data_IF_550895978165
#
_entry.id   IF_550895978165
#
_cell.length_a   1.000
_cell.length_b   1.000
_cell.length_c   1.000
_cell.angle_alpha   90.00
_cell.angle_beta   90.00
_cell.angle_gamma   90.00
#
_symmetry.space_group_name_H-M   'P 1'
#
loop_
_entity.id
_entity.type
_entity.pdbx_description
1 polymer ?
#
# COMPACT_ATOMS: atom_id res chain seq x y z
N UNK A 1 -18.05 -22.26 -4.56
CA UNK A 1 -17.71 -21.61 -3.27
C UNK A 1 -16.42 -21.50 -3.11
N UNK A 2 -15.31 -21.03 -3.77
CA UNK A 2 -13.72 -21.15 -3.37
C UNK A 2 -13.98 -19.84 -3.83
N UNK A 3 -13.92 -19.37 -5.21
CA UNK A 3 -14.26 -17.93 -5.63
C UNK A 3 -15.17 -17.04 -4.63
N UNK A 4 -15.76 -17.46 -3.91
CA UNK A 4 -16.32 -16.31 -3.19
C UNK A 4 -15.41 -16.23 -1.33
N UNK A 5 -14.69 -17.36 -1.20
CA UNK A 5 -13.88 -16.71 -0.41
C UNK A 5 -12.95 -16.26 -0.63
N UNK A 6 -11.93 -16.29 -1.89
CA UNK A 6 -11.39 -15.57 -2.18
C UNK A 6 -11.09 -13.84 -2.27
N UNK A 7 -12.45 -13.88 -3.36
CA UNK A 7 -13.32 -12.34 -3.52
C UNK A 7 -13.19 -12.06 -1.69
N UNK A 8 -14.10 -12.69 -0.68
CA UNK A 8 -14.01 -11.99 0.38
C UNK A 8 -12.79 -11.76 1.62
N UNK A 9 -11.70 -12.62 1.19
CA UNK A 9 -10.30 -12.32 1.84
C UNK A 9 -9.83 -11.05 1.02
N UNK A 10 -9.49 -11.00 -0.30
CA UNK A 10 -9.21 -9.78 -0.65
C UNK A 10 -10.06 -8.51 -0.44
N UNK A 11 -10.99 -8.17 0.06
CA UNK A 11 -12.23 -7.29 0.28
C UNK A 11 -11.23 -6.78 1.97
N UNK A 12 -11.44 -7.70 2.72
CA UNK A 12 -11.38 -7.29 3.69
C UNK A 12 -9.37 -6.94 3.89
N UNK A 13 -8.68 -7.83 3.41
CA UNK A 13 -7.61 -7.19 3.45
C UNK A 13 -7.09 -5.81 2.90
N UNK A 14 -8.33 -5.52 2.03
CA UNK A 14 -8.13 -4.28 1.06
C UNK A 14 -8.33 -2.93 2.21
N UNK A 15 -9.67 -3.53 2.81
CA UNK A 15 -9.98 -2.12 3.91
C UNK A 15 -9.18 -2.07 5.26
N UNK A 16 -7.92 -3.62 5.66
CA UNK A 16 -7.31 -3.15 6.04
C UNK A 16 -6.17 -2.40 5.99
N UNK A 17 -5.60 -2.62 4.67
CA UNK A 17 -4.35 -1.27 4.02
C UNK A 17 -4.76 -0.66 4.35
N UNK A 18 -6.07 -0.11 3.51
CA UNK A 18 -6.15 1.87 3.52
C UNK A 18 -6.77 2.23 4.49
N UNK A 19 -7.43 1.25 5.86
CA UNK A 19 -7.12 2.01 7.42
C UNK A 19 -5.98 1.69 8.22
N UNK A 20 -4.53 0.94 7.60
CA UNK A 20 -3.81 1.27 8.68
C UNK A 20 -3.11 2.73 7.58
N UNK A 21 -2.69 2.60 6.45
CA UNK A 21 -2.37 3.71 5.72
C UNK A 21 -2.75 5.20 6.00
N UNK A 22 -4.15 4.94 6.27
CA UNK A 22 -4.73 6.16 6.56
C UNK A 22 -4.88 6.76 8.29
N UNK A 23 -4.40 5.57 8.76
CA UNK A 23 -4.43 5.35 10.32
C UNK A 23 -2.62 6.12 10.67
N UNK A 24 -1.72 5.43 10.29
CA UNK A 24 -0.49 5.96 9.70
C UNK A 24 -0.04 7.26 9.54
N UNK A 25 -0.71 7.55 8.36
CA UNK A 25 -0.60 8.90 7.82
C UNK A 25 -1.29 10.18 8.74
N UNK A 26 -2.58 9.94 9.54
CA UNK A 26 -3.11 10.38 10.50
C UNK A 26 -2.57 10.31 11.44
N UNK A 27 -2.16 9.47 12.57
CA UNK A 27 -0.84 9.62 13.51
C UNK A 27 0.16 10.55 13.42
N UNK A 28 1.26 10.20 12.16
CA UNK A 28 2.26 11.23 12.07
C UNK A 28 1.68 12.50 11.87
N UNK A 29 0.61 12.57 11.13
CA UNK A 29 0.32 13.96 11.25
C UNK A 29 -0.10 14.92 12.67
N UNK A 30 -0.67 14.33 13.40
CA UNK A 30 -1.18 14.31 14.85
C UNK A 30 0.25 15.07 15.51
N UNK A 31 0.71 13.80 15.44
CA UNK A 31 2.23 13.14 16.55
C UNK A 31 3.07 14.90 16.17
N UNK A 32 3.31 14.70 14.62
CA UNK A 32 4.26 16.01 14.57
C UNK A 32 3.57 17.52 15.03
N UNK A 33 2.43 17.41 14.87
CA UNK A 33 1.54 18.82 15.17
C UNK A 33 1.48 19.02 16.68
N UNK A 34 1.81 18.02 17.61
CA UNK A 34 1.54 17.57 18.88
C UNK A 34 3.32 18.06 19.22
N UNK A 35 4.23 17.53 18.68
CA UNK A 35 5.98 17.94 18.58
C UNK A 35 6.01 19.25 18.60
N UNK A 36 5.31 19.99 17.38
CA UNK A 36 5.45 21.59 17.36
C UNK A 36 4.76 22.40 18.08
N UNK A 37 3.67 21.83 18.55
CA UNK A 37 3.28 22.77 19.96
C UNK A 37 4.46 22.74 20.84
N UNK A 38 4.23 21.28 21.59
CA UNK A 38 5.28 21.41 22.97
C UNK A 38 6.87 22.38 22.70
N UNK A 39 7.37 22.27 21.34
CA UNK A 39 8.03 23.21 21.38
C UNK A 39 7.92 24.28 21.52
N UNK A 40 7.17 24.82 21.02
CA UNK A 40 6.84 26.72 20.37
C UNK A 40 5.94 27.07 22.06
N UNK A 41 5.02 26.25 22.25
CA UNK A 41 4.37 26.69 23.75
C UNK A 41 5.07 26.22 25.06
N UNK A 42 5.36 25.29 25.26
CA UNK A 42 6.34 24.36 26.27
C UNK A 42 7.77 24.59 26.71
N UNK A 43 8.30 25.07 25.41
CA UNK A 43 9.36 25.20 25.00
C UNK A 43 10.22 24.00 25.79
N UNK A 44 8.91 22.50 25.34
CA UNK A 44 10.00 21.70 25.46
C UNK A 44 9.66 20.57 24.37
N UNK A 45 10.34 19.34 24.31
CA UNK A 45 10.63 18.44 23.26
C UNK A 45 10.02 17.22 23.09
N UNK A 46 9.48 16.41 22.24
CA UNK A 46 9.27 15.05 22.59
C UNK A 46 10.12 14.48 21.78
N UNK A 47 11.26 13.93 22.24
CA UNK A 47 12.38 13.59 21.92
C UNK A 47 12.00 12.14 20.86
N UNK A 48 10.88 10.87 21.26
CA UNK A 48 10.38 10.46 20.94
C UNK A 48 9.59 10.38 19.49
N UNK A 49 9.18 11.44 19.72
CA UNK A 49 8.29 11.80 18.35
C UNK A 49 8.69 11.72 17.03
N UNK A 50 10.23 11.86 16.84
CA UNK A 50 10.77 11.69 15.62
C UNK A 50 10.66 10.44 15.04
N UNK A 51 11.42 9.79 16.26
CA UNK A 51 11.73 8.05 15.95
C UNK A 51 10.63 7.12 15.72
N UNK A 52 9.78 7.37 16.43
CA UNK A 52 8.41 7.04 16.02
C UNK A 52 7.82 7.43 14.48
N UNK A 53 8.10 8.68 14.23
CA UNK A 53 7.02 9.24 13.09
C UNK A 53 7.95 8.37 11.81
N UNK A 54 9.10 8.45 12.20
CA UNK A 54 10.01 7.29 10.82
C UNK A 54 9.38 5.99 10.97
N UNK A 55 9.42 5.33 11.90
CA UNK A 55 8.70 4.31 11.62
C UNK A 55 7.36 4.14 11.78
N UNK A 56 6.58 4.88 11.82
CA UNK A 56 5.24 4.84 11.21
C UNK A 56 5.16 5.25 10.08
N UNK A 57 6.12 6.21 9.16
CA UNK A 57 6.09 5.99 7.70
C UNK A 57 6.72 4.87 7.01
N UNK A 58 7.34 4.05 7.46
CA UNK A 58 8.08 2.84 7.49
C UNK A 58 7.16 2.01 7.22
N UNK A 59 5.90 1.23 8.18
CA UNK A 59 5.23 0.78 7.92
C UNK A 59 4.25 1.28 7.06
N UNK A 60 3.83 2.39 7.03
CA UNK A 60 3.12 2.78 6.09
C UNK A 60 3.24 2.49 4.62
N UNK A 61 4.68 2.86 4.16
CA UNK A 61 4.99 3.10 2.74
C UNK A 61 5.14 1.29 2.48
N UNK A 62 5.21 0.14 3.40
CA UNK A 62 5.26 -0.77 3.53
C UNK A 62 4.26 -1.93 3.08
N UNK A 63 3.06 -1.44 3.83
CA UNK A 63 2.38 -1.90 3.33
C UNK A 63 1.28 -1.10 1.90
N UNK A 64 1.41 0.36 1.92
CA UNK A 64 1.37 1.25 0.84
C UNK A 64 1.69 0.17 -0.50
N UNK A 65 2.61 -0.37 -0.29
CA UNK A 65 3.79 -0.61 -1.08
C UNK A 65 2.59 -2.27 -1.82
N UNK A 66 2.69 -2.93 -1.12
CA UNK A 66 1.29 -4.06 -1.04
C UNK A 66 -0.17 -3.68 -1.96
N UNK A 67 -0.81 -2.31 -1.45
CA UNK A 67 -1.98 -1.84 -1.71
C UNK A 67 -1.36 -1.27 -3.33
N UNK A 68 -0.82 -1.10 -3.40
CA UNK A 68 -0.05 -0.06 -4.60
C UNK A 68 0.09 -1.11 -5.95
N UNK A 69 0.65 -2.42 -5.39
CA UNK A 69 0.64 -3.42 -6.51
C UNK A 69 -0.89 -4.19 -7.19
N UNK A 70 -1.70 -3.85 -6.19
CA UNK A 70 -3.01 -4.70 -6.58
C UNK A 70 -3.74 -3.57 -7.11
N UNK A 71 -3.64 -2.01 -7.19
CA UNK A 71 -4.17 -1.02 -8.02
C UNK A 71 -3.48 -1.15 -8.84
N UNK A 72 -2.52 -1.86 -9.23
CA UNK A 72 -1.92 -1.04 -10.28
C UNK A 72 -0.98 -0.27 -11.46
N UNK A 73 -0.29 0.02 -9.75
CA UNK A 73 0.43 1.68 -10.10
C UNK A 73 1.12 1.14 -10.76
N UNK A 74 1.42 0.45 -11.69
CA UNK A 74 2.67 0.32 -12.57
C UNK A 74 2.56 0.77 -14.11
N UNK A 75 2.15 2.37 -14.59
CA UNK A 75 1.41 2.69 -15.47
C UNK A 75 2.82 2.65 -16.78
N UNK A 76 4.17 2.27 -16.46
CA UNK A 76 4.93 2.48 -17.63
C UNK A 76 5.00 1.57 -18.32
N UNK A 77 4.42 0.11 -18.30
CA UNK A 77 4.75 -0.96 -19.00
C UNK A 77 3.35 -1.02 -20.27
N UNK A 78 2.67 -0.74 -20.06
CA UNK A 78 1.44 -0.48 -21.04
C UNK A 78 1.42 -0.07 -22.41
N UNK A 79 2.54 1.10 -22.55
CA UNK A 79 2.58 1.38 -24.26
C UNK A 79 3.23 0.63 -24.88
N UNK A 80 4.07 -0.42 -24.28
CA UNK A 80 5.18 -1.48 -24.81
C UNK A 80 4.27 -2.75 -24.97
N UNK A 81 3.49 -3.21 -24.17
CA UNK A 81 2.58 -4.12 -24.47
C UNK A 81 1.72 -3.98 -25.28
N UNK A 82 0.93 -3.14 -25.69
CA UNK A 82 0.27 -2.47 -26.37
C UNK A 82 0.30 -2.92 -27.62
N UNK A 83 1.97 -2.53 -27.86
CA UNK A 83 2.46 -2.50 -29.38
C UNK A 83 2.75 -4.14 -29.85
N UNK A 84 2.38 -5.41 -29.32
CA UNK A 84 2.42 -6.43 -28.84
C UNK A 84 1.38 -7.27 -29.66
N UNK A 85 1.57 -8.24 -30.03
CA UNK A 85 0.18 -8.80 -30.49
C UNK A 85 -0.38 -10.01 -29.41
N UNK A 86 -1.18 -10.44 -29.03
CA UNK A 86 -1.87 -10.78 -28.27
C UNK A 86 -1.21 -12.26 -27.81
N UNK A 87 -0.81 -13.13 -28.35
CA UNK A 87 -0.30 -14.66 -27.69
C UNK A 87 1.43 -14.14 -26.95
N UNK A 88 1.64 -12.88 -27.92
CA UNK A 88 3.35 -12.48 -27.19
C UNK A 88 3.05 -11.60 -26.27
N UNK A 89 1.92 -10.89 -26.00
CA UNK A 89 1.85 -10.09 -24.69
C UNK A 89 1.22 -10.63 -22.92
N UNK A 90 0.85 -11.90 -23.61
CA UNK A 90 0.36 -12.78 -22.49
C UNK A 90 1.85 -13.00 -21.99
N UNK A 91 2.84 -13.60 -23.01
CA UNK A 91 4.29 -14.34 -22.28
C UNK A 91 4.93 -13.16 -22.00
N UNK A 92 5.08 -12.09 -22.38
CA UNK A 92 5.71 -10.98 -22.15
C UNK A 92 5.17 -10.37 -20.55
N UNK A 93 3.84 -10.78 -20.29
CA UNK A 93 2.59 -10.16 -19.02
C UNK A 93 3.50 -11.01 -18.22
N UNK A 94 3.82 -12.50 -18.55
CA UNK A 94 4.14 -13.39 -17.27
C UNK A 94 5.71 -13.37 -17.26
N UNK A 95 6.15 -13.22 -18.35
CA UNK A 95 7.88 -13.19 -17.81
C UNK A 95 7.93 -11.84 -17.00
N UNK A 96 7.25 -10.31 -17.00
CA UNK A 96 7.53 -9.42 -15.95
C UNK A 96 6.79 -9.67 -14.56
N UNK A 97 5.62 -10.45 -14.87
CA UNK A 97 5.32 -10.97 -13.10
C UNK A 97 6.33 -11.97 -12.60
N UNK A 98 6.59 -12.71 -13.24
CA UNK A 98 8.16 -13.76 -12.62
C UNK A 98 8.79 -13.05 -12.16
N UNK A 99 9.28 -11.84 -12.85
CA UNK A 99 10.45 -11.36 -12.75
C UNK A 99 10.34 -9.85 -11.27
N UNK A 100 9.04 -9.79 -11.11
CA UNK A 100 8.89 -8.89 -10.02
C UNK A 100 8.08 -9.88 -8.72
N UNK A 101 7.44 -11.19 -9.01
CA UNK A 101 8.23 -12.22 -7.96
C UNK A 101 9.37 -12.52 -7.76
N UNK A 102 10.28 -13.06 -8.38
CA UNK A 102 11.25 -13.35 -8.02
C UNK A 102 12.51 -12.28 -6.82
N UNK A 103 12.49 -11.21 -7.43
CA UNK A 103 12.49 -10.07 -6.40
C UNK A 103 11.77 -9.30 -5.32
N UNK A 104 10.23 -10.12 -5.35
CA UNK A 104 9.50 -9.78 -3.51
C UNK A 104 10.03 -11.18 -2.96
N UNK A 105 10.44 -12.37 -3.54
CA UNK A 105 11.12 -13.09 -2.94
C UNK A 105 12.45 -13.06 -2.22
N UNK A 106 13.24 -12.25 -3.06
CA UNK A 106 14.83 -12.07 -2.68
C UNK A 106 14.28 -10.99 -1.43
N UNK A 107 13.35 -10.29 -1.75
CA UNK A 107 13.52 -9.08 -0.32
C UNK A 107 12.91 -9.67 0.54
N UNK A 108 12.10 -10.27 0.73
CA UNK A 108 11.30 -11.31 1.59
C UNK A 108 12.29 -12.22 2.43
N UNK A 109 13.26 -12.98 1.43
CA UNK A 109 14.11 -13.75 2.22
C UNK A 109 14.95 -12.62 3.03
N UNK A 110 15.60 -11.63 2.50
CA UNK A 110 16.35 -10.81 2.96
C UNK A 110 15.98 -9.87 4.12
N UNK A 111 14.77 -9.33 3.91
CA UNK A 111 13.62 -8.63 5.65
C UNK A 111 13.78 -9.85 6.10
N UNK A 112 13.54 -11.47 6.37
CA UNK A 112 13.30 -12.14 7.48
C UNK A 112 14.96 -12.21 7.70
N UNK A 113 15.81 -12.35 7.35
CA UNK A 113 17.20 -12.97 7.77
C UNK A 113 18.05 -11.54 8.32
N UNK A 114 17.67 -10.37 7.97
CA UNK A 114 17.50 -9.31 8.57
C UNK A 114 16.60 -9.12 10.14
N UNK A 115 15.71 -9.78 10.15
CA UNK A 115 14.80 -9.26 11.09
C UNK A 115 15.06 -10.52 12.50
N UNK A 116 14.90 -11.24 11.99
CA UNK A 116 15.06 -12.64 12.71
C UNK A 116 16.21 -12.62 13.96
N UNK A 117 17.20 -12.06 13.51
CA UNK A 117 18.35 -11.77 14.47
C UNK A 117 17.82 -10.81 15.68
N UNK A 118 17.26 -9.87 15.43
CA UNK A 118 16.39 -9.02 16.77
C UNK A 118 15.42 -9.67 17.51
N UNK A 119 14.85 -10.89 17.06
CA UNK A 119 14.34 -11.53 18.25
C UNK A 119 14.83 -12.91 18.73
N UNK A 120 16.05 -13.13 18.23
CA UNK A 120 16.30 -14.22 18.54
C UNK A 120 18.29 -13.98 19.23
N UNK A 121 18.50 -13.77 18.98
CA UNK A 121 20.13 -13.02 19.42
C UNK A 121 20.01 -11.79 19.69
N UNK A 122 19.41 -10.70 19.18
CA UNK A 122 19.42 -9.26 20.09
C UNK A 122 18.66 -8.78 20.44
N UNK A 123 17.30 -10.01 21.50
CA UNK A 123 15.98 -9.18 21.51
C UNK A 123 16.30 -8.40 22.81
N UNK A 124 17.74 -7.99 23.62
CA UNK A 124 17.71 -6.88 24.50
C UNK A 124 17.97 -5.49 23.47
N UNK A 125 17.82 -5.45 22.18
CA UNK A 125 18.70 -3.88 21.29
C UNK A 125 16.92 -3.47 21.19
N UNK A 126 17.00 -2.38 22.19
CA UNK A 126 16.14 -1.26 22.04
C UNK A 126 16.50 0.07 21.20
N UNK A 127 15.53 0.77 21.02
CA UNK A 127 15.14 1.76 20.10
C UNK A 127 16.07 2.68 20.95
N UNK A 128 16.15 4.22 20.08
CA UNK A 128 16.91 5.10 20.88
C UNK A 128 15.93 6.26 21.41
N UNK A 129 15.21 6.18 21.24
CA UNK A 129 14.10 7.15 22.28
C UNK A 129 12.66 6.56 22.93
N UNK A 130 11.71 6.24 21.79
CA UNK A 130 10.78 5.53 22.34
C UNK A 130 10.60 4.74 23.72
N UNK A 131 9.67 4.84 24.55
CA UNK A 131 9.82 4.51 26.29
C UNK A 131 8.76 3.33 25.85
N UNK A 132 8.99 2.27 26.38
CA UNK A 132 8.58 1.40 26.61
C UNK A 132 7.06 0.99 27.32
N UNK A 133 6.12 0.94 26.40
CA UNK A 133 4.55 0.89 27.23
C UNK A 133 4.45 -0.71 28.33
N UNK A 134 4.12 -0.35 29.16
CA UNK A 134 3.56 -1.30 30.75
C UNK A 134 2.91 -2.25 30.14
N UNK A 135 2.05 -2.41 28.92
CA UNK A 135 1.06 -3.01 28.81
C UNK A 135 2.18 -3.70 28.14
N UNK A 136 3.42 -4.30 27.14
CA UNK A 136 4.32 -4.95 26.36
C UNK A 136 5.06 -5.43 27.77
N UNK A 137 5.19 -4.92 28.91
CA UNK A 137 6.68 -5.53 29.39
C UNK A 137 6.46 -7.32 29.92
N UNK A 138 5.68 -7.56 29.30
CA UNK A 138 5.10 -9.51 29.06
C UNK A 138 6.37 -9.92 28.34
N UNK A 139 6.84 -8.85 26.80
CA UNK A 139 7.99 -9.76 26.21
C UNK A 139 9.13 -9.94 26.91
N UNK A 140 9.38 -9.37 28.31
CA UNK A 140 10.73 -8.91 28.54
C UNK A 140 11.03 -10.79 29.10
N UNK A 141 9.87 -11.10 30.09
CA UNK A 141 9.78 -12.49 30.58
C UNK A 141 10.09 -13.47 29.43
N UNK A 142 9.38 -13.29 28.23
CA UNK A 142 10.12 -14.24 27.22
C UNK A 142 10.59 -14.08 26.10
N UNK A 143 11.04 -12.81 26.05
CA UNK A 143 12.66 -12.68 24.69
C UNK A 143 13.89 -12.04 26.05
N UNK A 144 13.90 -11.49 27.00
CA UNK A 144 15.29 -10.54 27.69
C UNK A 144 14.93 -11.19 28.55
N UNK A 145 14.84 -12.18 29.06
CA UNK A 145 15.30 -13.27 30.07
C UNK A 145 14.95 -12.48 31.69
N UNK A 146 13.56 -11.98 31.45
CA UNK A 146 13.06 -11.39 32.25
C UNK A 146 13.47 -9.96 32.63
N UNK A 147 14.50 -9.31 32.31
CA UNK A 147 15.23 -7.91 32.08
C UNK A 147 13.99 -7.15 31.42
N UNK A 148 13.70 -6.38 32.56
CA UNK A 148 12.97 -5.45 31.83
C UNK A 148 13.53 -4.21 30.75
N UNK A 149 12.32 -3.55 29.66
CA UNK A 149 12.92 -2.64 28.61
C UNK A 149 12.52 -1.56 29.20
N UNK A 150 13.55 -0.97 29.26
CA UNK A 150 13.59 0.71 29.08
C UNK A 150 12.76 1.53 28.01
N UNK A 151 13.17 0.57 26.60
CA UNK A 151 13.11 1.40 25.47
C UNK A 151 12.28 0.14 24.89
N UNK A 152 11.51 0.99 23.88
CA UNK A 152 10.94 -0.13 22.43
C UNK A 152 11.96 -1.20 22.44
N UNK A 153 11.95 -2.24 22.01
CA UNK A 153 12.98 -3.18 21.57
C UNK A 153 12.42 -3.63 20.29
N UNK A 154 13.66 -3.55 19.26
CA UNK A 154 13.85 -2.52 17.87
C UNK A 154 12.88 -4.11 16.85
N UNK A 155 12.77 -5.18 17.59
CA UNK A 155 12.34 -6.25 17.11
C UNK A 155 10.92 -5.74 16.65
N UNK A 156 10.41 -5.21 17.09
CA UNK A 156 8.76 -4.28 17.10
C UNK A 156 8.15 -3.23 15.82
N UNK A 157 9.27 -2.45 16.16
CA UNK A 157 9.06 -1.49 14.69
C UNK A 157 9.30 -2.40 13.78
N UNK A 158 10.82 -3.25 13.48
CA UNK A 158 11.45 -3.74 12.29
C UNK A 158 10.20 -4.66 11.81
N UNK A 159 9.29 -5.42 12.53
CA UNK A 159 8.84 -6.75 12.00
C UNK A 159 7.63 -5.63 10.45
N UNK A 160 8.10 -4.73 10.52
CA UNK A 160 7.41 -4.00 9.60
C UNK A 160 7.83 -4.34 7.65
N UNK A 161 9.42 -4.99 8.25
CA UNK A 161 9.46 -5.44 6.36
C UNK A 161 9.27 -7.09 6.75
N UNK A 162 9.81 -8.33 7.32
CA UNK A 162 8.95 -9.31 6.78
C UNK A 162 7.48 -9.16 6.78
N UNK A 163 7.24 -8.52 7.38
CA UNK A 163 5.60 -8.42 6.83
C UNK A 163 4.92 -7.54 5.75
N UNK A 164 5.47 -6.45 5.17
CA UNK A 164 5.41 -5.67 4.18
C UNK A 164 5.80 -6.51 2.77
N UNK A 165 7.32 -7.05 3.02
CA UNK A 165 7.73 -7.88 2.10
C UNK A 165 6.77 -9.45 1.74
N UNK A 166 6.18 -9.86 2.67
CA UNK A 166 4.90 -11.07 2.65
C UNK A 166 4.09 -10.82 1.88
N UNK A 167 3.44 -9.29 2.57
CA UNK A 167 2.30 -8.92 1.48
C UNK A 167 2.29 -8.71 0.12
N UNK A 168 3.93 -7.75 -0.10
CA UNK A 168 4.29 -7.55 -1.52
C UNK A 168 4.30 -8.85 -2.25
N UNK A 169 4.60 -10.20 -1.65
CA UNK A 169 4.72 -10.99 -2.46
C UNK A 169 3.67 -11.62 -2.74
N UNK A 170 2.75 -11.82 -1.33
CA UNK A 170 1.28 -12.83 -1.87
C UNK A 170 1.00 -11.44 -2.98
N UNK A 171 0.77 -10.69 -3.36
CA UNK A 171 0.02 -9.81 -3.99
C UNK A 171 0.61 -10.25 -5.61
N UNK A 172 2.17 -10.24 -5.74
CA UNK A 172 2.49 -10.49 -6.61
C UNK A 172 2.03 -12.06 -7.23
N UNK A 173 2.09 -12.78 -5.93
CA UNK A 173 1.74 -14.36 -6.16
C UNK A 173 0.42 -14.27 -6.86
N UNK A 174 -1.02 -13.36 -6.61
CA UNK A 174 -2.19 -13.24 -7.03
C UNK A 174 -2.17 -13.20 -8.61
N UNK A 175 -1.62 -11.98 -8.71
CA UNK A 175 -1.40 -11.33 -10.15
C UNK A 175 -0.81 -12.60 -10.92
N UNK A 176 0.35 -13.06 -10.77
CA UNK A 176 0.70 -14.03 -11.56
C UNK A 176 -0.10 -14.93 -11.83
N UNK A 177 -0.73 -15.46 -10.80
CA UNK A 177 -1.89 -16.37 -11.00
C UNK A 177 -2.88 -15.99 -12.00
N UNK A 178 -3.65 -14.77 -11.78
CA UNK A 178 -4.73 -13.97 -12.55
C UNK A 178 -4.24 -14.23 -14.36
N UNK A 179 -2.42 -13.67 -14.49
CA UNK A 179 -2.47 -13.83 -15.92
C UNK A 179 -2.38 -15.35 -16.17
N UNK A 180 -1.71 -15.82 -15.19
CA UNK A 180 -2.18 -17.47 -15.76
C UNK A 180 -3.00 -18.28 -16.40
N UNK A 181 -3.94 -17.70 -15.67
CA UNK A 181 -5.39 -18.41 -15.52
C UNK A 181 -6.22 -17.50 -16.67
N UNK A 182 -5.73 -16.87 -17.40
CA UNK A 182 -5.97 -15.56 -18.64
C UNK A 182 -7.27 -14.61 -18.14
N UNK A 183 -7.54 -14.69 -16.41
CA UNK A 183 -8.21 -13.76 -15.75
C UNK A 183 -8.15 -12.49 -15.86
N UNK A 184 -6.66 -12.29 -16.20
CA UNK A 184 -5.85 -10.89 -16.71
C UNK A 184 -5.33 -10.80 -17.63
N UNK A 185 -5.22 -10.22 -18.41
CA UNK A 185 -4.20 -10.40 -19.50
C UNK A 185 -3.29 -9.26 -20.00
N UNK A 186 -3.47 -8.48 -18.59
CA UNK A 186 -2.22 -7.48 -18.07
C UNK A 186 -1.66 -7.17 -16.85
N UNK A 187 -0.64 -6.57 -16.81
CA UNK A 187 -0.29 -6.47 -15.01
C UNK A 187 -1.12 -5.30 -14.88
N UNK A 188 -1.57 -4.49 -15.56
CA UNK A 188 -1.77 -3.23 -15.27
C UNK A 188 -3.37 -2.84 -15.67
N UNK A 189 -4.40 -2.03 -14.93
CA UNK A 189 -5.30 -1.62 -14.44
C UNK A 189 -5.78 -0.80 -16.02
N UNK A 190 -6.03 -1.29 -16.84
CA UNK A 190 -6.40 -0.29 -18.13
C UNK A 190 -8.04 -0.06 -17.97
N UNK A 191 -8.51 -0.93 -17.28
CA UNK A 191 -10.07 -1.70 -16.95
C UNK A 191 -10.62 -0.32 -16.71
N UNK A 192 -10.19 -0.14 -15.44
CA UNK A 192 -11.15 0.63 -14.31
C UNK A 192 -10.92 1.97 -14.98
N UNK A 193 -9.77 2.39 -15.55
CA UNK A 193 -9.27 4.04 -16.14
C UNK A 193 -10.44 4.27 -17.87
N UNK A 194 -10.45 3.04 -18.11
CA UNK A 194 -11.24 2.60 -19.09
C UNK A 194 -12.62 2.72 -18.98
N UNK A 195 -13.26 1.95 -17.86
CA UNK A 195 -14.78 2.11 -17.41
C UNK A 195 -15.29 3.52 -16.87
N UNK A 196 -13.87 4.18 -15.94
CA UNK A 196 -14.76 5.56 -15.54
C UNK A 196 -14.28 6.51 -16.78
N UNK A 197 -13.49 6.47 -17.63
CA UNK A 197 -13.87 7.69 -19.71
C UNK A 197 -14.93 6.95 -19.63
N UNK A 198 -15.12 5.67 -19.88
CA UNK A 198 -17.26 5.47 -20.25
C UNK A 198 -18.09 5.82 -19.80
N UNK A 199 -18.18 5.74 -18.11
CA UNK A 199 -19.14 6.66 -17.78
C UNK A 199 -18.79 7.69 -17.33
N UNK A 200 -17.55 8.42 -17.60
CA UNK A 200 -17.83 9.92 -18.17
C UNK A 200 -18.07 10.43 -18.95
N UNK A 201 -18.32 9.49 -19.90
CA UNK A 201 -18.29 9.70 -21.42
C UNK A 201 -19.92 9.91 -21.57
N UNK A 202 -20.60 8.85 -20.81
CA UNK A 202 -22.10 8.40 -20.54
C UNK A 202 -22.82 9.52 -19.94
N UNK A 203 -22.13 10.17 -18.81
CA UNK A 203 -22.63 11.17 -17.87
C UNK A 203 -22.58 12.59 -18.91
N UNK A 204 -21.19 13.16 -19.67
CA UNK A 204 -21.35 13.91 -20.84
C UNK A 204 -22.42 14.32 -21.86
N UNK A 205 -22.85 12.43 -22.45
CA UNK A 205 -23.47 12.53 -23.49
C UNK A 205 -25.01 12.94 -23.28
N UNK A 206 -25.58 12.08 -21.76
CA UNK A 206 -26.80 12.62 -21.39
C UNK A 206 -26.99 13.98 -21.12
N UNK A 207 -25.50 14.23 -20.32
CA UNK A 207 -25.97 16.10 -20.13
C UNK A 207 -25.71 17.10 -21.27
N UNK A 208 -25.62 16.25 -22.42
CA UNK A 208 -25.31 16.99 -24.01
C UNK A 208 -26.97 16.98 -24.49
N UNK A 209 -27.50 15.75 -24.10
CA UNK A 209 -29.00 15.09 -24.84
C UNK A 209 -29.96 16.05 -24.36
N UNK A 210 -29.61 16.51 -22.68
CA UNK A 210 -30.18 17.10 -21.64
C UNK A 210 -30.69 19.00 -21.95
N UNK A 211 -29.49 19.05 -22.41
CA UNK A 211 -29.73 21.05 -22.85
C UNK A 211 -30.39 21.01 -24.14
N UNK A 212 -31.37 21.76 -24.20
CA UNK A 212 -32.58 21.81 -24.64
C UNK A 212 -31.92 22.48 -25.93
N UNK A 213 -32.44 22.73 -26.94
CA UNK A 213 -31.83 22.91 -28.72
C UNK A 213 -33.07 24.20 -28.65
N UNK A 214 -32.41 25.34 -28.18
CA UNK A 214 -32.89 26.30 -27.77
C UNK A 214 -32.50 27.45 -29.08
N UNK A 215 -34.00 27.37 -29.81
CA UNK A 215 -34.20 27.94 -30.51
C UNK A 215 -32.75 29.06 -31.53
N UNK A 216 -33.30 28.42 -33.17
CA UNK A 216 -32.87 29.36 -33.87
C UNK A 216 -33.56 29.63 -34.63
N UNK A 217 -34.51 30.74 -34.20
CA UNK A 217 -35.11 31.31 -35.29
C UNK A 217 -34.95 33.25 -35.34
N UNK A 218 -33.94 33.36 -36.19
CA UNK A 218 -33.88 34.60 -36.78
C UNK A 218 -34.96 34.67 -38.15
N UNK A 219 -36.12 34.93 -37.30
CA UNK A 219 -37.05 35.96 -38.83
C UNK A 219 -36.76 37.47 -38.59
N UNK A 220 -35.71 37.55 -39.84
CA UNK A 220 -35.75 38.70 -40.50
C UNK A 220 -36.37 38.76 -41.43
N UNK A 221 -37.43 39.70 -41.19
CA UNK A 221 -38.34 39.91 -42.54
C UNK A 221 -37.93 41.56 -42.38
N UNK A 222 -37.77 41.53 -43.80
CA UNK A 222 -37.66 43.18 -44.09
C UNK A 222 -39.34 44.02 -43.98
N UNK A 223 -38.88 45.14 -43.51
CA UNK A 223 -39.17 46.42 -44.07
C UNK A 223 -38.80 47.71 -43.70
#
# INVERSE_FOLDING_TARGET
>A
MEQTFFAKVGRITDAIEETLIAFFLGAMTLLTFANVIFRYVFNDNILWALELTVFMFAWMVLVGASYGVKKHFHIGVDVIINMVSEPKRKILALLAAAGCLAFSILLLVGSWNYWYPFVTERAWYETDDIPMPEMFQFLADWLNEGERYEKLPRFIPYFALPLGMALLTFRFVQITWQIATGKLDRLIAGHEAEEELEALKEELSEAADAIPNGSSSSDRKEQ
#
